data_IF_027771630054
#
_entry.id   IF_027771630054
#
_cell.length_a   1.000
_cell.length_b   1.000
_cell.length_c   1.000
_cell.angle_alpha   90.00
_cell.angle_beta   90.00
_cell.angle_gamma   90.00
#
_symmetry.space_group_name_H-M   'P 1'
#
loop_
_entity.id
_entity.type
_entity.pdbx_description
1 polymer ?
#
# COMPACT_ATOMS: atom_id res chain seq x y z
N UNK A 1 -12.31 -11.49 -17.24
CA UNK A 1 -11.61 -12.79 -17.49
C UNK A 1 -11.76 -14.35 -17.47
N UNK A 2 -11.38 -14.28 -18.33
CA UNK A 2 -11.26 -16.25 -19.24
C UNK A 2 -10.72 -17.07 -17.97
N UNK A 3 -11.71 -17.91 -18.25
CA UNK A 3 -11.30 -19.17 -17.13
C UNK A 3 -11.17 -20.52 -17.84
N UNK A 4 -10.86 -20.76 -17.94
CA UNK A 4 -10.68 -22.89 -18.40
C UNK A 4 -10.50 -23.98 -17.45
N UNK A 5 -11.32 -24.90 -17.06
CA UNK A 5 -11.92 -25.58 -16.00
C UNK A 5 -11.39 -24.70 -14.21
N UNK A 6 -10.13 -25.03 -14.06
CA UNK A 6 -9.43 -24.19 -12.74
C UNK A 6 -8.29 -23.21 -13.46
N UNK A 7 -8.27 -22.98 -14.40
CA UNK A 7 -7.33 -22.32 -14.80
C UNK A 7 -7.83 -20.48 -15.43
N UNK A 8 -7.02 -19.51 -14.97
CA UNK A 8 -7.16 -18.52 -15.36
C UNK A 8 -6.48 -18.25 -16.77
N UNK A 9 -6.66 -17.35 -17.60
CA UNK A 9 -6.36 -17.39 -19.07
C UNK A 9 -6.20 -15.84 -18.87
N UNK A 10 -5.23 -15.49 -19.40
CA UNK A 10 -4.10 -14.28 -19.90
C UNK A 10 -4.61 -13.85 -21.20
N UNK A 11 -5.05 -12.74 -21.11
CA UNK A 11 -5.11 -12.20 -22.96
C UNK A 11 -3.78 -11.74 -23.51
N UNK A 12 -2.90 -12.08 -24.55
CA UNK A 12 -2.12 -11.96 -24.87
C UNK A 12 -0.74 -12.76 -24.15
N UNK A 13 -1.80 -14.23 -24.07
CA UNK A 13 -0.52 -15.35 -23.64
C UNK A 13 -1.33 -16.50 -24.69
N UNK A 14 0.06 -17.38 -24.94
CA UNK A 14 -0.32 -18.46 -25.30
C UNK A 14 -0.53 -19.15 -24.55
N UNK A 15 -1.35 -20.58 -24.46
CA UNK A 15 -1.68 -21.74 -23.67
C UNK A 15 -1.58 -22.72 -24.76
N UNK A 16 -2.16 -23.99 -23.62
CA UNK A 16 -2.09 -25.37 -24.00
C UNK A 16 -3.06 -25.84 -23.48
N UNK A 17 -4.26 -26.61 -24.35
CA UNK A 17 -5.35 -27.56 -23.67
C UNK A 17 -5.50 -28.92 -24.89
N UNK A 18 -5.74 -29.53 -24.09
CA UNK A 18 -5.87 -31.16 -24.74
C UNK A 18 -5.07 -31.53 -25.66
N UNK A 19 -3.38 -31.03 -25.28
CA UNK A 19 -2.51 -31.32 -26.12
C UNK A 19 -2.23 -30.59 -27.30
N UNK A 20 -3.12 -29.21 -27.95
CA UNK A 20 -3.20 -28.12 -28.43
C UNK A 20 -2.75 -26.79 -28.02
N UNK A 21 -1.78 -25.99 -28.74
CA UNK A 21 -1.34 -25.05 -28.44
C UNK A 21 -2.36 -23.77 -29.39
N UNK A 22 -2.60 -22.92 -28.49
CA UNK A 22 -3.22 -21.79 -29.08
C UNK A 22 -2.25 -20.89 -28.58
N UNK A 23 -2.51 -19.71 -30.08
CA UNK A 23 -1.56 -18.60 -29.84
C UNK A 23 -1.79 -17.55 -29.13
N UNK A 24 -0.86 -16.48 -28.74
CA UNK A 24 -1.29 -15.42 -27.88
C UNK A 24 -2.45 -14.49 -28.23
N UNK A 25 -2.61 -14.90 -29.21
CA UNK A 25 -3.62 -13.77 -29.97
C UNK A 25 -4.94 -14.00 -29.81
N UNK A 26 -5.13 -15.79 -29.57
CA UNK A 26 -6.28 -16.48 -30.11
C UNK A 26 -7.88 -15.76 -29.24
N UNK A 27 -7.22 -15.43 -27.60
CA UNK A 27 -8.12 -15.08 -26.74
C UNK A 27 -8.77 -13.52 -27.86
N UNK A 28 -7.96 -13.05 -28.13
CA UNK A 28 -8.10 -11.86 -28.91
C UNK A 28 -9.20 -11.75 -30.25
N UNK A 29 -8.73 -12.40 -31.08
CA UNK A 29 -9.43 -12.25 -32.13
C UNK A 29 -10.28 -13.93 -32.67
N UNK A 30 -10.75 -14.45 -31.38
CA UNK A 30 -11.91 -15.59 -31.61
C UNK A 30 -13.36 -15.02 -30.49
N UNK A 31 -14.04 -15.82 -31.51
CA UNK A 31 -15.38 -15.43 -30.74
C UNK A 31 -15.55 -16.09 -29.31
N UNK A 32 -16.67 -15.39 -28.81
CA UNK A 32 -17.27 -16.17 -27.71
C UNK A 32 -17.84 -17.61 -27.84
N UNK A 33 -18.84 -17.80 -28.65
CA UNK A 33 -19.31 -19.13 -29.44
C UNK A 33 -18.04 -20.25 -29.53
N UNK A 34 -16.50 -19.89 -29.84
CA UNK A 34 -15.07 -20.71 -30.28
C UNK A 34 -14.75 -21.11 -28.80
N UNK A 35 -14.62 -19.73 -27.74
CA UNK A 35 -14.18 -20.19 -26.55
C UNK A 35 -15.18 -21.08 -26.08
N UNK A 36 -16.26 -20.67 -25.75
CA UNK A 36 -17.23 -21.99 -25.17
C UNK A 36 -16.90 -23.42 -25.76
N UNK A 37 -17.09 -23.14 -26.98
CA UNK A 37 -16.48 -24.59 -27.75
C UNK A 37 -15.46 -25.63 -26.56
N UNK A 38 -14.39 -25.06 -26.51
CA UNK A 38 -13.45 -25.37 -25.55
C UNK A 38 -13.41 -25.97 -24.19
N UNK A 39 -14.88 -24.73 -23.65
CA UNK A 39 -14.62 -24.78 -22.02
C UNK A 39 -14.73 -23.70 -21.16
N UNK A 40 -13.93 -22.67 -22.31
CA UNK A 40 -13.95 -21.53 -21.37
C UNK A 40 -14.94 -20.57 -21.50
N UNK A 41 -14.98 -20.35 -20.25
CA UNK A 41 -15.83 -19.25 -19.39
C UNK A 41 -15.88 -18.11 -19.42
N UNK A 42 -16.65 -17.02 -19.63
CA UNK A 42 -15.57 -15.85 -19.07
C UNK A 42 -16.91 -15.27 -17.67
N UNK A 43 -15.67 -15.04 -16.77
CA UNK A 43 -15.85 -14.66 -15.57
C UNK A 43 -15.90 -13.12 -15.24
N UNK A 44 -16.47 -12.71 -14.43
CA UNK A 44 -16.19 -11.20 -14.30
C UNK A 44 -14.77 -10.79 -13.31
N UNK A 45 -14.42 -9.61 -13.66
CA UNK A 45 -13.08 -9.59 -12.89
C UNK A 45 -13.16 -9.65 -11.46
N UNK A 46 -11.84 -10.04 -11.36
CA UNK A 46 -12.11 -10.04 -9.35
C UNK A 46 -12.36 -8.32 -9.08
N UNK A 47 -13.48 -8.01 -8.06
CA UNK A 47 -13.07 -6.28 -7.45
C UNK A 47 -11.81 -6.39 -6.41
N UNK A 48 -11.12 -5.07 -7.13
CA UNK A 48 -10.35 -4.62 -6.36
C UNK A 48 -10.35 -4.80 -4.86
N UNK A 49 -9.73 -4.77 -4.25
CA UNK A 49 -9.22 -4.66 -2.89
C UNK A 49 -7.95 -4.55 -2.40
N UNK A 50 -7.72 -3.43 -1.49
CA UNK A 50 -6.35 -2.85 -0.84
C UNK A 50 -6.24 -3.73 0.47
N UNK A 51 -4.98 -4.67 -0.13
CA UNK A 51 -4.67 -5.99 0.91
C UNK A 51 -3.49 -5.35 2.02
N UNK A 52 -3.85 -4.08 1.99
CA UNK A 52 -2.70 -3.26 3.32
C UNK A 52 -3.99 -2.97 4.92
N UNK A 53 -4.80 -3.17 3.87
CA UNK A 53 -6.17 -2.98 5.10
C UNK A 53 -7.40 -3.63 4.85
N UNK A 54 -7.37 -4.51 3.80
CA UNK A 54 -8.52 -5.58 3.41
C UNK A 54 -7.81 -7.13 3.51
N UNK A 55 -8.69 -8.13 4.26
CA UNK A 55 -8.13 -9.46 3.76
C UNK A 55 -9.08 -9.99 2.31
N UNK A 56 -10.03 -8.93 1.92
CA UNK A 56 -10.56 -8.97 0.36
C UNK A 56 -11.88 -8.45 0.67
N UNK A 57 -12.92 -8.00 -0.64
CA UNK A 57 -13.67 -7.00 -0.96
C UNK A 57 -14.68 -7.21 0.39
N UNK A 58 -14.96 -5.83 1.46
CA UNK A 58 -15.76 -5.91 2.21
C UNK A 58 -15.26 -6.70 3.38
N UNK A 59 -13.80 -6.89 4.01
CA UNK A 59 -13.47 -7.94 4.83
C UNK A 59 -12.17 -7.43 5.48
N UNK A 60 -12.51 -5.95 6.42
CA UNK A 60 -11.41 -5.35 6.65
C UNK A 60 -10.60 -6.02 7.87
N UNK A 61 -9.17 -5.42 7.72
CA UNK A 61 -8.55 -6.02 8.48
C UNK A 61 -8.86 -5.40 9.75
N UNK A 62 -8.30 -5.84 11.41
CA UNK A 62 -7.52 -5.73 12.88
C UNK A 62 -7.86 -4.07 12.77
N UNK A 63 -8.36 -3.20 13.09
CA UNK A 63 -8.10 -1.19 12.82
C UNK A 63 -7.29 -1.53 14.05
N UNK A 64 -7.29 -1.82 15.15
CA UNK A 64 -6.42 -1.68 15.92
C UNK A 64 -5.11 -2.04 15.91
N UNK A 65 -4.55 -3.37 15.00
CA UNK A 65 -3.66 -3.82 14.48
C UNK A 65 -3.00 -2.58 13.48
N UNK A 66 -4.02 -2.48 12.60
CA UNK A 66 -3.82 -0.81 11.49
C UNK A 66 -2.98 -0.37 12.09
N UNK A 67 -4.06 0.63 13.52
CA UNK A 67 -3.78 1.48 13.76
C UNK A 67 -1.96 1.63 14.52
N UNK A 68 -1.65 0.41 15.02
CA UNK A 68 -0.81 0.47 15.76
C UNK A 68 0.65 0.37 14.29
N UNK A 69 0.71 -0.24 13.61
CA UNK A 69 1.55 -0.49 12.89
C UNK A 69 1.66 1.20 11.78
N UNK A 70 0.14 1.70 11.30
CA UNK A 70 0.83 3.12 10.81
C UNK A 70 1.08 4.18 11.91
N UNK A 71 1.19 4.29 12.93
CA UNK A 71 1.76 4.68 14.20
C UNK A 71 3.36 4.35 14.12
N UNK A 72 3.52 3.25 14.23
CA UNK A 72 5.01 3.16 14.04
C UNK A 72 6.03 3.12 12.95
N UNK A 73 5.10 3.30 11.94
CA UNK A 73 5.32 3.48 10.32
C UNK A 73 5.66 5.20 10.45
N UNK A 74 4.67 6.22 11.30
CA UNK A 74 4.93 7.48 11.79
C UNK A 74 6.42 7.75 13.02
N UNK A 75 6.33 7.34 13.26
CA UNK A 75 7.85 7.20 14.06
C UNK A 75 8.81 7.04 13.78
N UNK A 76 8.62 6.05 13.16
CA UNK A 76 10.19 5.47 12.20
C UNK A 76 10.34 6.65 11.18
N UNK A 77 9.29 6.89 10.40
CA UNK A 77 9.86 8.47 9.13
C UNK A 77 10.32 9.62 10.14
N UNK A 78 9.46 10.01 11.49
CA UNK A 78 10.18 10.71 11.79
C UNK A 78 11.60 10.76 12.76
N UNK A 79 12.05 9.36 12.83
CA UNK A 79 13.30 9.27 13.55
C UNK A 79 14.42 8.98 12.65
N UNK A 80 14.02 9.07 10.75
CA UNK A 80 14.09 8.98 9.55
C UNK A 80 14.90 10.54 9.49
N UNK A 81 13.63 11.48 9.64
CA UNK A 81 14.25 12.68 9.18
C UNK A 81 14.40 13.53 10.24
N UNK A 82 14.46 13.10 11.65
CA UNK A 82 15.68 13.50 12.91
C UNK A 82 17.02 13.46 12.53
N UNK A 83 17.50 11.91 12.17
CA UNK A 83 18.91 11.62 12.62
C UNK A 83 19.40 12.20 11.72
N UNK A 84 19.23 13.08 10.56
CA UNK A 84 20.52 13.82 9.92
C UNK A 84 21.02 14.97 10.83
N UNK A 85 20.57 15.30 11.88
CA UNK A 85 20.80 16.60 12.80
C UNK A 85 20.77 16.16 14.07
N UNK A 86 20.68 14.96 14.81
CA UNK A 86 21.36 14.31 16.33
C UNK A 86 22.59 14.26 16.36
N UNK A 87 23.50 14.11 15.59
CA UNK A 87 24.61 14.91 15.95
C UNK A 87 24.87 16.43 16.12
N UNK A 88 24.02 17.22 16.06
CA UNK A 88 23.80 18.58 16.53
C UNK A 88 23.57 19.03 17.70
N UNK A 89 22.24 17.82 18.03
CA UNK A 89 22.03 17.84 19.43
C UNK A 89 22.73 17.39 20.72
N UNK A 90 23.82 16.06 20.70
CA UNK A 90 24.25 15.34 21.10
C UNK A 90 25.83 16.55 21.15
N UNK A 91 26.62 17.20 20.00
CA UNK A 91 27.73 17.84 20.51
C UNK A 91 26.78 19.02 21.51
N UNK A 92 26.16 19.41 21.58
CA UNK A 92 25.44 20.61 22.32
C UNK A 92 25.07 20.00 23.62
N UNK A 93 25.37 18.76 23.59
CA UNK A 93 24.67 18.22 25.39
C UNK A 93 26.28 17.98 25.53
N UNK A 94 27.53 17.44 24.78
CA UNK A 94 29.13 17.79 25.34
C UNK A 94 29.36 18.76 25.28
N UNK A 95 29.74 19.37 24.44
CA UNK A 95 30.28 20.87 24.37
C UNK A 95 29.83 22.25 24.70
N UNK A 96 28.48 21.87 25.11
CA UNK A 96 27.70 23.46 25.20
C UNK A 96 27.60 24.20 24.05
N UNK A 97 27.75 23.98 23.04
CA UNK A 97 27.93 24.18 21.60
C UNK A 97 26.48 24.71 21.47
N UNK A 98 25.81 25.57 20.92
CA UNK A 98 24.48 26.09 20.69
C UNK A 98 24.13 25.04 19.44
N UNK A 99 22.82 24.95 19.37
CA UNK A 99 22.37 24.14 17.87
C UNK A 99 21.76 25.39 17.28
N UNK A 100 21.78 25.25 15.87
CA UNK A 100 21.19 26.87 15.17
C UNK A 100 19.62 26.63 15.80
N UNK A 101 19.29 27.97 14.92
CA UNK A 101 17.47 28.11 15.17
C UNK A 101 16.93 27.38 13.93
N UNK A 102 16.99 27.50 12.51
CA UNK A 102 17.01 26.75 11.41
C UNK A 102 16.90 25.18 11.83
N UNK A 103 17.75 24.46 12.44
CA UNK A 103 17.69 23.23 13.06
C UNK A 103 16.72 22.70 13.93
N UNK A 104 16.57 23.76 15.35
CA UNK A 104 15.39 23.29 16.01
C UNK A 104 14.05 23.58 15.96
N UNK A 105 13.98 24.49 15.08
CA UNK A 105 13.06 24.87 14.26
C UNK A 105 12.07 23.66 12.83
N UNK A 106 12.79 23.17 12.28
CA UNK A 106 12.90 21.90 11.80
C UNK A 106 12.13 20.75 12.45
N UNK A 107 13.25 20.12 13.40
CA UNK A 107 12.87 18.96 14.43
C UNK A 107 11.88 19.55 15.26
N UNK A 108 11.66 20.39 15.49
CA UNK A 108 10.16 20.88 15.85
C UNK A 108 8.76 20.74 15.22
N UNK A 109 9.13 21.04 14.60
CA UNK A 109 8.08 21.01 12.80
C UNK A 109 8.15 19.01 12.52
N UNK A 110 8.91 18.66 13.01
CA UNK A 110 8.77 17.12 12.88
C UNK A 110 8.26 16.37 13.83
N UNK A 111 8.30 17.00 14.61
CA UNK A 111 7.73 16.57 16.30
C UNK A 111 6.34 16.37 16.30
N UNK A 112 5.61 17.84 15.76
CA UNK A 112 4.72 18.52 15.91
C UNK A 112 3.80 17.57 14.50
N UNK A 113 4.19 17.47 13.77
CA UNK A 113 3.48 16.37 12.45
C UNK A 113 3.38 15.36 12.76
N UNK A 114 4.73 14.57 13.18
CA UNK A 114 4.42 12.85 14.22
C UNK A 114 3.20 13.19 14.58
N UNK A 115 3.13 14.17 15.94
CA UNK A 115 1.85 13.73 16.86
C UNK A 115 0.34 13.97 16.20
N UNK A 116 0.50 15.01 15.38
CA UNK A 116 -0.62 15.18 14.55
C UNK A 116 -0.96 14.25 13.84
N UNK A 117 0.06 13.38 13.05
CA UNK A 117 -0.26 12.20 12.24
C UNK A 117 -0.92 11.32 13.31
N UNK A 118 -0.17 10.74 14.36
CA UNK A 118 -0.66 10.11 15.50
C UNK A 118 -2.04 10.23 15.91
N UNK A 119 -2.22 11.65 16.53
CA UNK A 119 -3.92 12.16 16.71
C UNK A 119 -4.98 11.88 15.85
N UNK A 120 -4.46 12.43 14.26
CA UNK A 120 -5.21 11.64 13.01
C UNK A 120 -5.51 9.95 12.78
N UNK A 121 -4.72 8.93 13.12
CA UNK A 121 -4.26 7.50 13.11
C UNK A 121 -5.98 7.74 14.43
N UNK A 122 -5.16 7.28 15.72
CA UNK A 122 -6.01 7.29 16.80
C UNK A 122 -7.88 7.72 16.52
N UNK A 123 -7.94 9.03 15.96
CA UNK A 123 -9.23 9.13 15.94
C UNK A 123 -9.85 8.79 14.88
N UNK A 124 -9.27 7.94 14.22
CA UNK A 124 -9.88 6.86 12.62
C UNK A 124 -11.25 5.73 13.79
N UNK A 125 -12.24 5.52 13.59
CA UNK A 125 -13.26 4.90 13.83
C UNK A 125 -13.33 3.16 13.00
N UNK A 126 -13.11 3.53 11.66
CA UNK A 126 -12.94 2.52 10.73
C UNK A 126 -11.87 2.74 10.14
N UNK A 127 -11.92 1.32 9.27
CA UNK A 127 -10.83 0.90 8.54
C UNK A 127 -10.51 1.99 7.18
N UNK A 128 -11.61 2.58 6.63
CA UNK A 128 -12.32 3.29 5.76
C UNK A 128 -11.52 4.56 5.88
N UNK A 129 -12.08 5.09 6.94
CA UNK A 129 -11.58 6.13 7.64
C UNK A 129 -9.76 6.20 7.93
N UNK A 130 -9.26 5.25 8.36
CA UNK A 130 -7.77 5.02 8.14
C UNK A 130 -7.00 4.69 6.75
N UNK A 131 -7.26 4.17 5.95
CA UNK A 131 -7.45 3.90 4.25
C UNK A 131 -7.26 5.36 3.68
N UNK A 132 -8.17 6.20 4.30
CA UNK A 132 -7.91 7.76 3.83
C UNK A 132 -7.01 8.74 3.62
N UNK A 133 -6.33 8.38 5.24
CA UNK A 133 -5.42 8.99 5.43
C UNK A 133 -4.71 9.51 4.51
N UNK A 134 -3.58 10.62 4.66
CA UNK A 134 -2.55 10.83 3.88
C UNK A 134 -1.53 12.13 4.77
N UNK A 135 -0.31 11.70 4.51
CA UNK A 135 0.72 12.47 5.49
C UNK A 135 1.77 13.27 5.12
N UNK A 136 1.74 14.10 4.77
CA UNK A 136 2.63 15.18 4.09
C UNK A 136 3.38 15.82 5.40
N UNK A 137 4.66 15.26 4.91
CA UNK A 137 5.81 15.90 6.24
C UNK A 137 6.64 17.22 5.67
N UNK A 138 6.27 17.65 4.44
CA UNK A 138 6.59 18.45 4.13
C UNK A 138 7.91 19.11 3.90
N UNK A 139 8.75 18.25 3.72
CA UNK A 139 10.39 18.10 4.04
C UNK A 139 11.10 17.62 2.94
#
# INVERSE_FOLDING_TARGET
MYVLGMKKLTVGQAFEFNGIQYPADWLDKTSLEEKQAIGITEEPDPEWFDERYYWGVDHPKDLNMLKTNAIDNIKYNAACFLQPTDWKIIRSSETNTRVDLPTLNKRAEIRTKSNEFEDSINACTTVEELAALSFDWGV
#
